data_IF_971502894508
#
_entry.id   IF_971502894508
#
_cell.length_a   1.000
_cell.length_b   1.000
_cell.length_c   1.000
_cell.angle_alpha   90.00
_cell.angle_beta   90.00
_cell.angle_gamma   90.00
#
_symmetry.space_group_name_H-M   'P 1'
#
loop_
_entity.id
_entity.type
_entity.pdbx_description
1 polymer ?
#
# COMPACT_ATOMS: atom_id res chain seq x y z
N UNK A 1 -47.49 -5.08 -22.13
CA UNK A 1 -46.81 -3.89 -21.32
C UNK A 1 -45.62 -4.03 -20.25
N UNK A 2 -44.72 -3.44 -21.09
CA UNK A 2 -42.93 -3.12 -20.59
C UNK A 2 -43.47 -2.17 -19.51
N UNK A 3 -42.99 -2.95 -18.28
CA UNK A 3 -42.67 -2.18 -17.35
C UNK A 3 -40.72 -1.60 -17.79
N UNK A 4 -40.47 -0.28 -17.80
CA UNK A 4 -38.79 -0.54 -17.83
C UNK A 4 -38.39 -0.73 -16.04
N UNK A 5 -37.59 -1.79 -16.03
CA UNK A 5 -36.76 -2.01 -15.15
C UNK A 5 -36.04 -0.90 -15.01
N UNK A 6 -36.13 0.05 -13.54
CA UNK A 6 -34.98 0.83 -13.38
C UNK A 6 -34.14 -0.01 -12.69
N UNK A 7 -33.01 0.14 -13.17
CA UNK A 7 -31.92 -0.40 -12.37
C UNK A 7 -31.32 0.85 -12.07
N UNK A 8 -31.26 1.31 -11.24
CA UNK A 8 -30.75 2.60 -10.10
C UNK A 8 -29.33 1.58 -9.96
N UNK A 9 -28.27 1.25 -11.04
CA UNK A 9 -26.69 1.25 -10.04
C UNK A 9 -26.77 2.07 -9.53
N UNK A 10 -26.65 1.97 -8.40
CA UNK A 10 -25.89 2.94 -6.72
C UNK A 10 -24.71 2.70 -7.10
N UNK A 11 -24.28 2.93 -7.95
CA UNK A 11 -22.47 2.97 -7.70
C UNK A 11 -22.16 3.86 -6.57
N UNK A 12 -22.58 3.02 -5.41
CA UNK A 12 -21.88 3.16 -3.99
C UNK A 12 -20.05 3.02 -4.31
N UNK A 13 -19.71 4.19 -4.56
CA UNK A 13 -18.08 4.56 -4.67
C UNK A 13 -17.44 3.22 -3.46
N UNK A 14 -17.10 2.27 -3.50
CA UNK A 14 -16.64 1.66 -2.21
C UNK A 14 -15.33 2.33 -2.15
N UNK A 15 -14.38 2.99 -2.91
CA UNK A 15 -13.58 3.95 -2.82
C UNK A 15 -13.25 5.47 -2.38
N UNK A 16 -13.42 5.24 -1.13
CA UNK A 16 -13.39 6.59 -0.14
C UNK A 16 -12.26 6.85 -0.10
N UNK A 17 -11.79 8.36 -0.29
CA UNK A 17 -10.78 8.93 0.07
C UNK A 17 -9.28 8.67 0.63
N UNK A 18 -9.38 8.01 1.64
CA UNK A 18 -8.76 6.92 2.40
C UNK A 18 -8.24 5.99 1.40
N UNK A 19 -8.93 5.29 0.50
CA UNK A 19 -8.75 4.18 -0.07
C UNK A 19 -7.46 4.74 -1.11
N UNK A 20 -8.04 5.89 -2.17
CA UNK A 20 -7.10 6.68 -2.86
C UNK A 20 -5.54 7.19 -2.35
N UNK A 21 -5.62 7.77 -1.34
CA UNK A 21 -5.20 7.88 -0.01
C UNK A 21 -4.24 7.02 -0.62
N UNK A 22 -4.44 5.64 0.51
CA UNK A 22 -3.64 3.95 0.14
C UNK A 22 -3.05 3.75 -0.77
N UNK A 23 -3.62 3.67 -2.49
CA UNK A 23 -2.96 3.62 -3.26
C UNK A 23 -1.97 4.66 -3.39
N UNK A 24 -2.30 5.60 -3.45
CA UNK A 24 -1.01 7.35 -3.50
C UNK A 24 0.37 6.72 -2.90
N UNK A 25 0.03 6.59 -1.12
CA UNK A 25 1.59 6.46 -0.51
C UNK A 25 2.06 4.75 -0.95
N UNK A 26 0.98 3.91 -1.73
CA UNK A 26 1.80 2.57 -1.77
C UNK A 26 2.82 3.04 -3.12
N UNK A 27 2.12 3.95 -4.10
CA UNK A 27 2.34 4.26 -5.36
C UNK A 27 3.64 4.51 -4.72
N UNK A 28 3.65 5.80 -4.33
CA UNK A 28 5.02 6.73 -3.74
C UNK A 28 5.63 5.76 -2.80
N UNK A 29 5.89 4.80 -2.50
CA UNK A 29 6.44 4.08 -1.35
C UNK A 29 7.54 3.05 -2.27
N UNK A 30 7.00 2.70 -4.07
CA UNK A 30 7.82 2.16 -5.05
C UNK A 30 8.70 3.15 -5.58
N UNK A 31 7.98 4.00 -6.22
CA UNK A 31 8.53 4.69 -7.33
C UNK A 31 9.20 5.86 -6.53
N UNK A 32 8.86 6.47 -5.15
CA UNK A 32 10.17 7.32 -3.91
C UNK A 32 11.15 7.04 -3.73
N UNK A 33 11.74 6.16 -3.64
CA UNK A 33 13.27 6.07 -3.85
C UNK A 33 13.77 6.79 -5.23
N UNK A 34 13.44 6.89 -6.28
CA UNK A 34 14.15 7.57 -7.68
C UNK A 34 13.25 8.75 -7.37
N UNK A 35 12.39 9.27 -6.76
CA UNK A 35 12.08 10.80 -6.44
C UNK A 35 12.42 11.79 -5.11
N UNK A 36 12.75 10.86 -4.32
CA UNK A 36 13.28 11.37 -3.16
C UNK A 36 14.19 10.87 -2.59
N UNK A 37 14.92 11.90 -1.61
CA UNK A 37 16.48 11.57 -1.38
C UNK A 37 16.00 10.64 -0.13
N UNK A 38 17.25 9.75 0.10
CA UNK A 38 17.31 8.96 1.38
C UNK A 38 17.11 8.99 2.51
N UNK A 39 17.38 10.42 2.73
CA UNK A 39 17.49 10.77 4.21
C UNK A 39 15.71 10.98 4.52
N UNK A 40 15.02 11.21 3.09
CA UNK A 40 13.70 10.79 3.58
C UNK A 40 12.63 9.33 3.13
N UNK A 41 13.50 8.98 2.80
CA UNK A 41 12.50 7.97 2.17
C UNK A 41 12.88 6.45 3.12
N UNK A 42 14.15 6.49 3.67
CA UNK A 42 14.66 5.44 4.71
C UNK A 42 13.66 5.83 6.11
N UNK A 43 13.55 6.84 6.97
CA UNK A 43 12.90 7.24 8.07
C UNK A 43 11.32 6.90 7.79
N UNK A 44 10.87 7.42 6.69
CA UNK A 44 9.71 7.27 6.05
C UNK A 44 9.19 5.44 5.91
N UNK A 45 10.09 4.48 5.33
CA UNK A 45 10.04 3.13 5.61
C UNK A 45 10.04 2.98 7.34
N UNK A 46 10.94 3.15 7.58
CA UNK A 46 11.31 2.44 9.06
C UNK A 46 9.91 3.25 10.15
N UNK A 47 9.09 4.67 10.06
CA UNK A 47 7.84 4.58 10.44
C UNK A 47 6.95 3.66 9.64
N UNK A 48 6.70 3.34 8.87
CA UNK A 48 5.51 2.32 8.23
C UNK A 48 6.51 0.52 9.06
N UNK A 49 7.25 0.58 8.96
CA UNK A 49 7.24 -0.97 9.74
C UNK A 49 7.40 -0.49 11.06
N UNK A 50 7.92 0.72 12.11
CA UNK A 50 7.27 0.87 13.51
C UNK A 50 5.83 1.12 13.35
N UNK A 51 4.95 1.36 12.95
CA UNK A 51 3.66 1.28 12.61
C UNK A 51 3.39 -0.02 12.92
N UNK A 52 3.70 -1.18 12.24
CA UNK A 52 3.24 -2.57 12.00
C UNK A 52 3.81 -3.15 13.23
N UNK A 53 4.94 -2.67 14.15
CA UNK A 53 5.16 -3.32 14.96
C UNK A 53 4.43 -2.51 16.18
N UNK A 54 4.18 -1.57 16.30
CA UNK A 54 3.25 -1.38 17.37
C UNK A 54 1.67 -1.70 17.15
N UNK A 55 1.02 -0.99 16.06
CA UNK A 55 -0.44 -1.56 15.92
C UNK A 55 -0.42 -2.61 15.31
N UNK A 56 0.26 -3.47 15.05
CA UNK A 56 0.04 -5.00 14.44
C UNK A 56 -1.02 -4.60 12.70
N UNK A 57 -0.99 -3.24 12.11
CA UNK A 57 -1.67 -3.47 10.92
C UNK A 57 -1.28 -2.04 10.26
N UNK A 58 -1.63 -1.97 8.99
CA UNK A 58 -1.83 -0.43 8.57
C UNK A 58 -2.87 0.44 9.18
N UNK A 59 -2.25 1.99 9.17
CA UNK A 59 -3.19 2.67 10.06
C UNK A 59 -4.55 2.79 9.06
N UNK A 60 -4.23 3.05 7.89
CA UNK A 60 -5.02 3.62 6.60
C UNK A 60 -5.66 1.88 6.63
N UNK A 61 -5.38 0.81 6.49
CA UNK A 61 -6.25 -0.49 6.57
C UNK A 61 -7.63 -0.51 7.51
N UNK A 62 -7.38 0.45 8.84
CA UNK A 62 -8.64 0.50 10.26
C UNK A 62 -9.21 1.33 9.69
N UNK A 63 -9.08 2.13 9.00
CA UNK A 63 -10.45 3.22 7.63
C UNK A 63 -11.23 2.81 6.91
N UNK A 64 -10.46 1.45 5.84
CA UNK A 64 -11.44 1.13 4.77
C UNK A 64 -12.31 -0.07 5.77
N UNK A 65 -13.57 0.48 5.38
CA UNK A 65 -14.58 -0.80 5.76
C UNK A 65 -14.48 -1.70 5.56
N UNK A 66 -13.53 -2.33 5.18
CA UNK A 66 -12.99 -3.58 4.49
C UNK A 66 -13.26 -4.63 5.82
N UNK A 67 -14.15 -5.47 5.45
CA UNK A 67 -14.66 -7.07 6.41
C UNK A 67 -13.19 -6.67 7.28
N UNK A 68 -13.28 -7.20 8.68
CA UNK A 68 -12.36 -6.99 9.09
C UNK A 68 -12.29 -8.58 9.98
N UNK A 69 -11.70 -9.32 7.82
CA UNK A 69 -11.13 -10.57 8.25
C UNK A 69 -9.35 -10.63 8.25
N UNK A 70 -9.26 -10.53 9.29
CA UNK A 70 -7.96 -10.81 10.54
C UNK A 70 -6.85 -10.90 9.69
N UNK A 71 -6.56 -11.45 8.42
CA UNK A 71 -5.45 -11.63 7.23
C UNK A 71 -5.29 -10.84 5.94
N UNK A 72 -6.29 -9.81 5.79
CA UNK A 72 -6.60 -8.90 4.79
C UNK A 72 -5.63 -7.59 4.82
N UNK A 73 -4.59 -7.52 3.51
CA UNK A 73 -3.72 -6.50 3.01
C UNK A 73 -4.22 -5.59 2.17
N UNK A 74 -3.85 -4.40 2.04
CA UNK A 74 -4.00 -3.63 0.89
C UNK A 74 -3.83 -4.54 -0.53
N UNK A 75 -2.19 -5.02 -0.01
CA UNK A 75 -2.19 -5.83 -1.23
C UNK A 75 -3.24 -7.03 -1.82
N UNK A 76 -3.40 -8.04 -0.65
CA UNK A 76 -4.38 -8.95 -0.86
C UNK A 76 -5.53 -8.32 -1.75
N UNK A 77 -7.08 -7.60 -1.47
CA UNK A 77 -7.52 -6.61 -1.90
C UNK A 77 -7.26 -6.11 -3.23
N UNK A 78 -5.88 -5.51 -3.78
CA UNK A 78 -5.53 -5.38 -5.20
C UNK A 78 -5.43 -6.26 -6.01
N UNK A 79 -4.42 -7.75 -5.85
CA UNK A 79 -4.71 -8.78 -6.21
C UNK A 79 -6.03 -9.38 -6.72
N UNK A 80 -7.14 -9.88 -5.56
CA UNK A 80 -8.38 -10.41 -5.57
C UNK A 80 -8.83 -9.43 -6.55
N UNK A 81 -8.83 -8.06 -6.32
CA UNK A 81 -9.66 -7.09 -7.23
C UNK A 81 -8.80 -7.85 -9.08
N UNK A 82 -7.80 -8.38 -8.99
CA UNK A 82 -7.27 -8.22 -10.54
C UNK A 82 -7.52 -9.63 -10.53
N UNK A 83 -8.07 -10.62 -9.65
CA UNK A 83 -8.56 -12.00 -9.80
C UNK A 83 -7.81 -12.58 -9.46
N UNK A 84 -6.72 -12.42 -8.95
CA UNK A 84 -5.60 -13.70 -8.66
C UNK A 84 -5.65 -13.69 -7.20
N UNK A 85 -6.02 -15.30 -6.54
CA UNK A 85 -5.71 -15.41 -5.36
C UNK A 85 -4.47 -15.79 -4.53
N UNK A 86 -4.10 -15.07 -3.88
CA UNK A 86 -2.64 -15.23 -2.91
C UNK A 86 -3.32 -15.67 -1.61
N UNK A 87 -2.26 -16.33 -1.19
CA UNK A 87 -2.37 -16.81 0.47
C UNK A 87 -1.92 -15.34 1.24
N UNK A 88 -3.13 -15.24 2.17
CA UNK A 88 -3.42 -13.88 2.65
C UNK A 88 -2.30 -13.52 3.94
N UNK A 89 -2.22 -14.30 4.80
CA UNK A 89 -1.36 -14.80 5.62
C UNK A 89 0.44 -14.69 5.23
N UNK A 90 0.81 -15.35 4.09
CA UNK A 90 2.06 -15.46 3.59
C UNK A 90 2.33 -13.78 2.98
N UNK A 91 1.26 -13.33 2.33
CA UNK A 91 1.52 -12.08 2.08
C UNK A 91 1.31 -11.14 3.05
N UNK A 92 0.48 -10.93 4.03
CA UNK A 92 0.65 -10.18 5.67
C UNK A 92 2.27 -9.96 6.24
N UNK A 93 2.54 -11.29 6.26
CA UNK A 93 4.28 -11.22 6.83
C UNK A 93 5.11 -10.43 6.02
N UNK A 94 4.71 -11.10 4.67
CA UNK A 94 6.00 -10.39 3.58
C UNK A 94 6.07 -8.70 3.72
N UNK A 95 4.62 -8.01 3.50
CA UNK A 95 4.52 -6.90 3.81
C UNK A 95 5.03 -6.48 5.13
N UNK A 96 4.40 -6.67 5.89
CA UNK A 96 5.09 -6.06 7.27
C UNK A 96 6.33 -5.76 7.74
N UNK A 97 6.54 -7.08 7.06
CA UNK A 97 8.00 -7.37 8.17
C UNK A 97 9.45 -7.14 6.98
N UNK A 98 8.79 -7.58 5.13
CA UNK A 98 10.45 -7.96 4.64
C UNK A 98 10.63 -6.42 3.99
N UNK A 99 9.05 -6.04 2.90
CA UNK A 99 8.86 -5.34 2.00
C UNK A 99 9.30 -3.63 2.06
N UNK A 100 9.47 -3.11 3.53
CA UNK A 100 10.27 -1.77 3.64
C UNK A 100 11.95 -1.49 4.07
N UNK A 101 11.67 -2.85 4.46
CA UNK A 101 13.41 -3.14 4.98
C UNK A 101 14.31 -3.16 3.83
N UNK A 102 13.82 -4.14 2.86
CA UNK A 102 14.29 -4.16 1.18
C UNK A 102 14.47 -3.09 0.59
N UNK A 103 12.56 -2.11 0.57
CA UNK A 103 12.79 -0.97 -0.33
C UNK A 103 13.73 0.40 0.62
N UNK A 104 13.90 0.29 2.12
CA UNK A 104 15.07 0.72 2.26
C UNK A 104 16.19 0.41 1.92
N UNK A 105 16.87 -0.76 1.69
CA UNK A 105 18.22 -0.92 1.14
C UNK A 105 18.39 -0.40 -0.56
N UNK A 106 17.22 -0.77 -1.24
CA UNK A 106 16.96 -0.45 -2.31
C UNK A 106 17.71 0.79 -2.81
N UNK A 107 17.05 1.98 -1.77
CA UNK A 107 17.32 3.13 -1.87
C UNK A 107 18.58 3.41 -1.51
N UNK A 108 19.12 3.48 -0.74
CA UNK A 108 20.17 3.11 -0.12
C UNK A 108 21.41 2.56 -0.96
N UNK A 109 21.56 1.49 -2.10
CA UNK A 109 22.19 0.82 -2.77
C UNK A 109 21.87 1.75 -3.88
N UNK A 110 20.61 2.78 -3.96
CA UNK A 110 20.69 2.79 -5.22
C UNK A 110 21.33 4.47 -5.38
N UNK A 111 21.02 5.21 -4.10
CA UNK A 111 21.16 6.37 -4.36
C UNK A 111 22.68 7.10 -3.45
N UNK A 112 23.43 5.52 -2.64
CA UNK A 112 24.46 5.76 -1.72
C UNK A 112 25.60 5.17 -2.56
N UNK A 113 25.31 3.72 -2.85
CA UNK A 113 26.39 2.84 -3.70
C UNK A 113 26.19 3.11 -4.66
N UNK A 114 25.20 3.30 -5.80
CA UNK A 114 25.13 3.96 -7.31
C UNK A 114 25.86 5.18 -7.67
N UNK A 115 25.21 6.26 -6.75
CA UNK A 115 25.71 7.59 -6.29
C UNK A 115 24.17 8.71 -7.47
N UNK A 116 22.72 7.59 -7.65
CA UNK A 116 22.08 8.36 -8.72
C UNK A 116 21.17 8.66 -7.52
N UNK A 117 21.63 10.51 -7.54
CA UNK A 117 20.77 11.85 -7.18
C UNK A 117 19.12 11.39 -7.34
N UNK A 118 18.54 11.75 -6.52
CA UNK A 118 16.94 11.82 -6.77
C UNK A 118 16.22 12.69 -7.68
N UNK A 119 15.37 12.82 -8.12
CA UNK A 119 14.64 13.58 -9.74
C UNK A 119 14.40 14.86 -8.91
N UNK A 120 13.96 14.79 -7.30
CA UNK A 120 13.28 16.46 -6.78
C UNK A 120 13.77 16.51 -5.60
N UNK A 121 13.76 16.19 -4.47
CA UNK A 121 14.51 16.12 -3.35
C UNK A 121 15.03 15.25 -2.17
#
# INVERSE_FOLDING_TARGET
MKEPLSINEEVTSSHNLVFWFHVLVTALAWVGPFLFSWYLMVPAYLLVVLQFIIFGRCLLNAQHDLKDDKDTTFYSYLFEKAGVTVNKRVLKLWVRRYIYLILSAVTLIWQVVLGSEPLLF
#
